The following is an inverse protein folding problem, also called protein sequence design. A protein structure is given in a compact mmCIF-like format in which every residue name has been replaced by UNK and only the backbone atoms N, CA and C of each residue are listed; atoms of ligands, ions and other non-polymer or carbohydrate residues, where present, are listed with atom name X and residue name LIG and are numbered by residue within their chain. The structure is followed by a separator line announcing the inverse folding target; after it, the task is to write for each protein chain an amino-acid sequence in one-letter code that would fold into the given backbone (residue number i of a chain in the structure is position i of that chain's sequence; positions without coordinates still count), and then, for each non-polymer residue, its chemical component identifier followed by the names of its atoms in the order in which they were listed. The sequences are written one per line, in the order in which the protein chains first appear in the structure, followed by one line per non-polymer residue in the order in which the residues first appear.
data_IF_545470179390
#
_entry.id   IF_545470179390
#
_cell.length_a   1.000
_cell.length_b   1.000
_cell.length_c   1.000
_cell.angle_alpha   90.00
_cell.angle_beta   90.00
_cell.angle_gamma   90.00
#
_symmetry.space_group_name_H-M   'P 1'
#
loop_
_entity.id
_entity.type
_entity.pdbx_description
1 polymer ?
#
# COMPACT_ATOMS: atom_id res chain seq x y z
N UNK A 1 -78.42 -7.55 -33.15
CA UNK A 1 -77.48 -8.77 -32.24
C UNK A 1 -76.64 -8.59 -32.96
N UNK A 2 -75.62 -7.08 -32.46
CA UNK A 2 -73.88 -7.16 -33.01
C UNK A 2 -72.93 -7.46 -31.56
N UNK A 3 -72.29 -8.54 -31.23
CA UNK A 3 -71.63 -8.46 -30.53
C UNK A 3 -69.81 -8.18 -30.93
N UNK A 4 -69.40 -6.66 -29.97
CA UNK A 4 -68.09 -6.91 -30.50
C UNK A 4 -67.34 -6.82 -29.19
N UNK A 5 -66.42 -7.84 -29.35
CA UNK A 5 -65.28 -8.51 -28.42
C UNK A 5 -64.16 -7.79 -28.27
N UNK A 6 -64.01 -6.75 -27.53
CA UNK A 6 -62.69 -5.90 -26.98
C UNK A 6 -61.71 -7.06 -26.81
N UNK A 7 -60.94 -7.18 -27.68
CA UNK A 7 -59.36 -7.81 -26.84
C UNK A 7 -58.76 -6.88 -25.71
N UNK A 8 -58.54 -7.14 -24.49
CA UNK A 8 -57.68 -6.26 -23.47
C UNK A 8 -56.63 -7.14 -23.68
N UNK A 9 -55.52 -6.61 -24.40
CA UNK A 9 -54.00 -6.89 -24.44
C UNK A 9 -53.66 -6.44 -22.88
N UNK A 10 -53.47 -7.30 -21.78
CA UNK A 10 -52.27 -6.82 -20.71
C UNK A 10 -51.21 -6.95 -20.70
N UNK A 11 -50.08 -6.22 -21.10
CA UNK A 11 -48.72 -5.76 -21.23
C UNK A 11 -48.57 -5.96 -19.62
N UNK A 12 -48.22 -7.57 -19.60
CA UNK A 12 -47.22 -7.94 -18.47
C UNK A 12 -45.97 -7.47 -18.07
N UNK A 13 -45.49 -5.77 -17.69
CA UNK A 13 -44.07 -5.32 -17.90
C UNK A 13 -43.70 -6.17 -16.10
N UNK A 14 -42.98 -7.22 -17.07
CA UNK A 14 -41.69 -7.69 -15.65
C UNK A 14 -40.89 -6.41 -15.12
N UNK A 15 -41.10 -6.44 -14.19
CA UNK A 15 -40.30 -5.17 -13.48
C UNK A 15 -39.01 -6.31 -13.15
N UNK A 16 -38.26 -6.39 -13.72
CA UNK A 16 -36.96 -7.13 -13.34
C UNK A 16 -36.26 -5.97 -12.83
N UNK A 17 -36.29 -5.99 -11.42
CA UNK A 17 -35.84 -5.29 -9.85
C UNK A 17 -34.32 -5.24 -10.41
N UNK A 18 -33.58 -4.21 -10.66
CA UNK A 18 -32.37 -3.77 -10.70
C UNK A 18 -32.02 -3.81 -9.58
N UNK A 19 -31.13 -4.83 -9.16
CA UNK A 19 -30.57 -4.91 -7.87
C UNK A 19 -29.53 -3.36 -7.85
N UNK A 20 -29.79 -2.41 -7.67
CA UNK A 20 -29.09 -0.96 -7.05
C UNK A 20 -27.88 -1.81 -6.58
N UNK A 21 -26.93 -2.20 -7.60
CA UNK A 21 -25.78 -2.26 -6.91
C UNK A 21 -25.31 -1.03 -5.69
N UNK A 22 -25.16 -1.51 -4.52
CA UNK A 22 -24.50 -1.15 -3.27
C UNK A 22 -23.17 -0.73 -3.86
N UNK A 23 -23.08 0.64 -4.09
CA UNK A 23 -21.87 0.56 -3.59
C UNK A 23 -21.34 0.40 -2.36
N UNK A 24 -20.25 -0.72 -2.31
CA UNK A 24 -19.90 -1.32 -1.34
C UNK A 24 -18.63 -0.59 -1.30
N UNK A 25 -18.67 -0.09 0.19
CA UNK A 25 -17.74 0.85 0.61
C UNK A 25 -16.68 -0.30 0.91
N UNK A 26 -15.29 -0.88 -0.12
CA UNK A 26 -14.37 -1.52 0.06
C UNK A 26 -13.96 -1.53 1.83
N UNK A 27 -14.31 -2.82 2.49
CA UNK A 27 -13.70 -2.98 3.67
C UNK A 27 -12.58 -2.71 3.58
N UNK A 28 -11.48 -2.83 5.05
CA UNK A 28 -10.64 -3.46 5.19
C UNK A 28 -9.51 -4.22 5.26
N UNK A 29 -9.36 -5.05 4.19
CA UNK A 29 -8.40 -5.72 4.05
C UNK A 29 -7.30 -6.55 5.56
N UNK A 30 -7.60 -7.51 5.82
CA UNK A 30 -6.43 -7.81 7.22
C UNK A 30 -6.67 -7.01 8.37
N UNK A 31 -7.76 -6.85 8.52
CA UNK A 31 -7.74 -5.73 9.81
C UNK A 31 -6.88 -4.21 9.52
N UNK A 32 -6.74 -3.73 8.40
CA UNK A 32 -5.78 -2.42 8.64
C UNK A 32 -7.22 -1.13 8.87
N UNK A 33 -8.41 -1.30 9.52
CA UNK A 33 -8.64 0.20 10.09
C UNK A 33 -8.06 -0.14 11.04
N UNK A 34 -7.69 -1.00 12.24
CA UNK A 34 -6.99 -0.62 13.27
C UNK A 34 -5.68 -1.76 13.63
N UNK A 35 -4.96 -1.42 12.77
CA UNK A 35 -3.29 -1.79 12.73
C UNK A 35 -2.76 -1.62 11.69
N UNK A 36 -1.01 -1.67 11.52
CA UNK A 36 -0.91 -2.03 10.39
C UNK A 36 -0.60 -3.10 10.09
N UNK A 37 -0.26 -3.76 8.65
CA UNK A 37 0.06 -5.23 8.46
C UNK A 37 1.35 -4.92 7.71
N UNK A 38 2.21 -5.89 7.91
CA UNK A 38 3.57 -5.91 7.20
C UNK A 38 3.89 -7.49 6.89
N UNK A 39 4.56 -7.64 5.63
CA UNK A 39 5.01 -9.02 5.04
C UNK A 39 6.32 -9.12 4.03
N UNK A 40 6.65 -9.85 4.13
CA UNK A 40 8.26 -10.09 3.43
C UNK A 40 7.39 -10.54 1.59
N UNK A 41 7.65 -9.99 0.41
CA UNK A 41 6.64 -10.15 -0.86
C UNK A 41 8.15 -11.27 -1.58
N UNK A 42 9.34 -11.27 -0.32
CA UNK A 42 10.33 -12.06 -1.71
C UNK A 42 11.13 -12.92 -0.60
N UNK A 43 10.62 -14.02 -0.16
CA UNK A 43 11.49 -14.80 0.63
C UNK A 43 13.06 -15.02 0.64
N UNK A 44 12.89 -15.24 -0.75
CA UNK A 44 14.62 -15.18 -1.62
C UNK A 44 15.49 -14.18 -1.53
N UNK A 45 15.00 -12.82 -1.00
CA UNK A 45 15.87 -11.96 -1.03
C UNK A 45 16.20 -12.24 0.31
N UNK A 46 18.17 -11.50 0.55
CA UNK A 46 19.15 -12.16 1.63
C UNK A 46 18.39 -10.85 3.07
N UNK A 47 18.04 -10.05 3.02
CA UNK A 47 17.34 -8.95 3.85
C UNK A 47 15.63 -9.56 4.36
N UNK A 48 15.50 -9.85 5.51
CA UNK A 48 14.21 -10.33 5.82
C UNK A 48 13.72 -8.80 7.27
N UNK A 49 12.58 -8.51 6.98
CA UNK A 49 11.88 -7.89 8.02
C UNK A 49 11.46 -8.48 9.01
N UNK A 50 11.35 -8.43 10.26
CA UNK A 50 11.29 -9.26 11.05
C UNK A 50 9.63 -8.78 11.77
N UNK A 51 9.85 -7.10 12.32
CA UNK A 51 9.03 -6.39 13.04
C UNK A 51 8.87 -5.01 12.35
N UNK A 52 7.70 -4.11 12.47
CA UNK A 52 7.66 -2.94 12.11
C UNK A 52 6.61 -2.00 12.86
N UNK A 53 7.12 -1.05 13.30
CA UNK A 53 6.11 -0.20 14.24
C UNK A 53 6.54 1.50 13.49
N UNK A 54 5.30 2.27 13.59
CA UNK A 54 5.00 3.57 13.22
C UNK A 54 4.75 4.07 14.01
N UNK A 55 5.79 5.09 14.43
CA UNK A 55 5.86 6.15 15.38
C UNK A 55 5.64 7.52 15.04
N UNK A 56 5.25 8.32 16.21
CA UNK A 56 5.48 9.52 15.84
C UNK A 56 7.11 10.51 16.25
N UNK A 57 7.50 11.50 16.36
CA UNK A 57 8.48 12.05 16.27
C UNK A 57 8.96 11.59 17.90
N UNK A 58 7.80 11.63 18.67
CA UNK A 58 7.94 11.25 20.10
C UNK A 58 8.66 10.11 20.47
N UNK A 59 8.11 9.04 19.69
CA UNK A 59 8.82 7.68 19.65
C UNK A 59 7.22 6.67 20.45
N UNK A 60 5.94 7.44 20.34
CA UNK A 60 5.10 6.64 20.14
C UNK A 60 4.35 5.93 19.04
N UNK A 61 3.99 4.51 19.50
CA UNK A 61 3.38 4.07 18.13
C UNK A 61 1.94 5.14 18.04
N UNK A 62 1.93 5.01 16.36
CA UNK A 62 0.79 5.53 16.00
C UNK A 62 -0.41 4.97 14.80
N UNK A 63 -1.44 4.86 15.08
CA UNK A 63 -2.45 4.14 14.66
C UNK A 63 -3.70 4.82 14.40
N UNK A 64 -5.03 5.49 13.72
CA UNK A 64 -4.57 5.50 11.60
C UNK A 64 -3.74 6.35 11.76
N UNK A 65 -2.67 6.69 10.56
CA UNK A 65 -2.07 7.78 9.97
C UNK A 65 -2.38 9.20 9.85
N UNK A 66 -2.19 10.37 10.09
CA UNK A 66 -2.24 11.18 9.47
C UNK A 66 -1.20 11.64 8.82
N UNK A 67 -1.05 11.49 7.53
CA UNK A 67 -0.29 11.61 6.57
C UNK A 67 0.32 13.17 6.32
N UNK A 68 -0.44 14.45 6.93
CA UNK A 68 -0.11 15.75 6.86
C UNK A 68 1.18 15.77 8.24
N UNK A 69 1.18 14.71 9.02
CA UNK A 69 2.47 14.55 10.14
C UNK A 69 3.45 14.13 9.69
N UNK A 70 4.71 13.90 9.80
CA UNK A 70 5.88 13.46 10.06
C UNK A 70 5.88 11.98 10.95
N UNK A 71 5.85 10.82 10.00
CA UNK A 71 6.19 9.27 11.14
C UNK A 71 7.84 9.12 10.98
N UNK A 72 7.69 8.18 11.38
CA UNK A 72 8.99 7.08 11.69
C UNK A 72 9.01 5.97 11.39
N UNK A 73 8.91 5.08 10.31
CA UNK A 73 8.70 3.70 10.20
C UNK A 73 10.40 3.23 10.91
N UNK A 74 9.67 2.59 12.25
CA UNK A 74 10.91 1.44 12.63
C UNK A 74 10.65 0.14 12.33
N UNK A 75 11.95 -0.28 11.69
CA UNK A 75 12.39 -1.44 11.15
C UNK A 75 13.07 -2.35 11.92
N UNK A 76 13.03 -3.54 12.52
CA UNK A 76 13.59 -4.62 12.64
C UNK A 76 13.79 -5.71 11.86
N UNK A 77 15.24 -5.96 11.35
CA UNK A 77 15.63 -6.89 9.93
C UNK A 77 16.32 -7.93 10.41
N UNK A 78 16.91 -8.36 9.26
CA UNK A 78 18.02 -9.70 9.63
C UNK A 78 18.49 -9.28 8.70
N UNK A 79 19.57 -9.24 7.79
CA UNK A 79 20.59 -9.51 6.66
C UNK A 79 21.41 -10.90 6.98
N UNK A 80 20.75 -11.86 5.91
CA UNK A 80 21.58 -13.26 5.87
C UNK A 80 22.31 -12.97 4.75
N UNK A 81 22.83 -12.07 4.16
CA UNK A 81 23.29 -11.68 2.90
C UNK A 81 24.91 -11.17 3.25
N UNK A 82 25.45 -9.91 2.21
CA UNK A 82 27.09 -9.22 2.33
C UNK A 82 26.65 -8.31 3.07
N UNK A 83 27.40 -6.97 3.29
CA UNK A 83 26.98 -5.59 3.86
C UNK A 83 27.05 -5.17 2.50
N UNK A 84 25.54 -4.54 2.67
CA UNK A 84 25.31 -3.43 1.36
C UNK A 84 25.91 -2.02 2.01
N UNK A 85 26.24 -1.36 0.66
CA UNK A 85 27.19 0.25 1.59
C UNK A 85 26.48 1.25 0.60
N UNK A 86 24.97 0.31 -0.58
CA UNK A 86 24.91 1.86 -1.07
C UNK A 86 23.54 0.61 -1.62
N UNK A 87 22.14 1.50 -1.81
CA UNK A 87 20.80 0.69 -1.89
C UNK A 87 19.82 1.63 -1.91
N UNK A 88 19.34 1.19 -2.67
CA UNK A 88 17.89 1.94 -3.31
C UNK A 88 16.57 1.17 -3.70
N UNK A 89 15.65 2.57 -3.11
CA UNK A 89 14.59 1.57 -2.95
C UNK A 89 12.94 2.13 -3.82
N UNK A 90 12.67 1.34 -4.29
CA UNK A 90 11.47 1.74 -5.35
C UNK A 90 10.05 1.58 -4.35
N UNK A 91 9.20 2.38 -4.38
CA UNK A 91 7.85 2.10 -4.30
C UNK A 91 6.91 2.30 -4.72
N UNK A 92 5.97 1.45 -4.77
CA UNK A 92 4.24 1.58 -5.48
C UNK A 92 3.53 1.62 -4.32
N UNK A 93 2.58 2.18 -4.93
CA UNK A 93 1.66 2.59 -4.02
C UNK A 93 -0.14 1.94 -4.12
N UNK A 94 -0.40 1.16 -3.18
CA UNK A 94 -2.45 1.21 -3.82
C UNK A 94 -3.19 1.49 -3.00
N UNK A 95 -4.47 1.51 -3.61
CA UNK A 95 -5.36 1.37 -2.83
C UNK A 95 -6.51 0.50 -3.15
N UNK A 96 -7.00 -0.44 -1.84
CA UNK A 96 -7.99 -0.74 -1.88
C UNK A 96 -9.45 -0.12 -2.20
N UNK A 97 -9.96 -0.97 -3.38
CA UNK A 97 -11.11 -0.20 -4.22
C UNK A 97 -11.79 -1.08 -4.98
N UNK A 98 -12.85 -0.67 -4.93
CA UNK A 98 -13.92 -1.24 -6.41
C UNK A 98 -13.33 -1.00 -7.74
N UNK A 99 -12.74 -2.08 -8.37
CA UNK A 99 -12.38 -2.47 -9.82
C UNK A 99 -13.68 -1.80 -10.36
N UNK A 100 -13.60 -0.34 -11.22
CA UNK A 100 -14.59 0.07 -12.26
C UNK A 100 -15.19 -0.81 -13.25
N UNK A 101 -14.49 -2.21 -13.58
CA UNK A 101 -15.00 -3.17 -14.36
C UNK A 101 -15.95 -4.26 -14.41
N UNK A 102 -15.18 -4.82 -12.75
CA UNK A 102 -15.98 -5.37 -11.84
C UNK A 102 -16.79 -5.19 -11.26
N UNK A 103 -16.44 -4.05 -10.57
CA UNK A 103 -17.12 -4.18 -9.14
C UNK A 103 -16.77 -4.83 -7.98
N UNK A 104 -15.63 -5.63 -8.07
CA UNK A 104 -15.21 -6.60 -7.20
C UNK A 104 -14.19 -5.07 -6.26
N UNK A 105 -14.06 -5.61 -5.11
CA UNK A 105 -12.69 -4.78 -4.54
C UNK A 105 -11.60 -5.46 -4.74
N UNK A 106 -10.77 -4.54 -4.85
CA UNK A 106 -9.12 -4.83 -5.32
C UNK A 106 -7.91 -4.14 -5.10
N UNK A 107 -7.21 -4.79 -4.72
CA UNK A 107 -5.57 -3.48 -4.75
C UNK A 107 -5.42 -2.90 -5.74
N UNK A 108 -5.27 -1.76 -5.91
CA UNK A 108 -5.89 -0.92 -7.50
C UNK A 108 -3.98 0.29 -7.46
N UNK A 109 -2.99 0.09 -8.16
CA UNK A 109 -1.96 0.99 -8.08
C UNK A 109 -2.34 2.36 -8.57
N UNK A 110 -1.99 2.97 -7.45
CA UNK A 110 -1.90 4.67 -7.52
C UNK A 110 -0.84 5.15 -8.66
N UNK A 111 -0.46 5.69 -9.28
CA UNK A 111 0.71 5.59 -10.45
C UNK A 111 1.05 7.17 -9.28
N UNK A 112 2.59 6.93 -8.93
CA UNK A 112 3.27 7.87 -8.40
C UNK A 112 3.88 8.42 -9.42
N UNK A 113 3.98 7.75 -11.02
CA UNK A 113 4.53 8.83 -12.22
C UNK A 113 6.46 8.58 -11.85
N UNK A 114 6.82 7.95 -10.98
CA UNK A 114 8.36 7.37 -10.80
C UNK A 114 8.61 8.33 -9.26
N UNK A 115 7.46 9.41 -8.60
CA UNK A 115 7.94 9.73 -7.97
C UNK A 115 8.89 9.42 -6.21
N UNK A 116 8.23 8.09 -6.27
CA UNK A 116 8.99 6.85 -5.04
C UNK A 116 10.02 5.92 -6.10
N UNK A 117 10.24 5.93 -7.22
CA UNK A 117 11.59 5.22 -7.74
C UNK A 117 12.88 6.01 -6.81
N UNK A 118 14.15 4.73 -7.10
CA UNK A 118 15.57 5.39 -6.83
C UNK A 118 15.89 5.86 -5.56
N UNK A 119 14.84 5.98 -4.84
CA UNK A 119 14.93 6.76 -3.62
C UNK A 119 16.11 6.03 -3.41
N UNK A 120 17.41 6.89 -2.69
CA UNK A 120 18.67 6.47 -2.26
C UNK A 120 18.55 6.16 -0.65
N UNK A 121 18.70 4.86 -0.05
CA UNK A 121 18.42 4.54 1.18
C UNK A 121 19.54 4.92 2.35
N UNK A 122 20.79 5.35 1.78
CA UNK A 122 21.76 5.50 2.57
C UNK A 122 21.91 6.77 2.87
N UNK A 123 21.34 7.67 1.98
CA UNK A 123 21.06 8.79 2.08
C UNK A 123 20.00 9.44 3.14
N UNK A 124 18.63 8.55 2.44
CA UNK A 124 17.20 9.32 3.11
C UNK A 124 17.36 8.70 4.49
N UNK A 125 17.18 6.71 4.91
CA UNK A 125 17.39 6.50 6.17
C UNK A 125 18.50 6.19 6.42
N UNK A 126 19.36 7.01 5.94
CA UNK A 126 20.66 6.86 7.19
C UNK A 126 21.31 5.23 7.68
N UNK A 127 20.77 4.04 6.44
CA UNK A 127 20.68 3.14 7.19
C UNK A 127 21.97 2.33 7.11
N UNK A 128 22.64 3.02 5.85
CA UNK A 128 24.02 2.05 5.65
C UNK A 128 25.24 2.50 6.45
N UNK A 129 25.68 1.62 6.67
CA UNK A 129 25.85 0.39 5.96
C UNK A 129 24.98 -0.83 6.55
N UNK A 130 24.47 -1.55 5.89
CA UNK A 130 23.36 -2.44 6.12
C UNK A 130 24.17 -3.91 6.62
N UNK A 131 24.78 -4.34 7.45
CA UNK A 131 25.50 -5.07 7.75
C UNK A 131 25.49 -6.21 8.15
N UNK A 132 25.66 -7.82 7.73
CA UNK A 132 25.22 -8.76 8.02
C UNK A 132 24.64 -9.41 9.89
N UNK A 133 23.91 -9.81 9.83
CA UNK A 133 22.79 -9.97 11.28
C UNK A 133 21.88 -8.84 11.27
N UNK A 134 21.37 -8.87 12.87
CA UNK A 134 20.36 -7.92 13.04
C UNK A 134 20.71 -6.49 12.96
N UNK A 135 19.32 -6.25 12.38
CA UNK A 135 19.51 -4.40 11.79
C UNK A 135 18.50 -3.66 12.17
N UNK A 136 18.26 -2.78 13.09
CA UNK A 136 17.19 -1.81 13.54
C UNK A 136 17.16 -0.25 12.69
N UNK A 137 16.25 -0.59 11.76
CA UNK A 137 16.39 0.85 10.67
C UNK A 137 15.07 1.69 10.86
N UNK A 138 15.60 2.44 10.94
CA UNK A 138 14.50 4.17 11.65
C UNK A 138 14.74 5.02 9.89
N UNK A 139 13.22 4.53 9.78
CA UNK A 139 13.15 5.94 8.22
C UNK A 139 12.16 6.92 8.67
N UNK A 140 12.41 8.18 8.61
CA UNK A 140 11.71 9.62 8.67
C UNK A 140 11.33 9.60 7.40
N UNK A 141 9.50 9.63 7.66
CA UNK A 141 8.80 10.00 6.46
C UNK A 141 7.94 11.39 6.69
N UNK A 142 8.28 12.34 5.84
CA UNK A 142 7.77 13.64 5.96
C UNK A 142 6.94 13.62 4.14
N UNK A 143 5.31 12.79 4.59
CA UNK A 143 4.54 12.91 3.32
C UNK A 143 4.26 14.14 2.81
N UNK A 144 4.48 15.64 3.77
CA UNK A 144 3.93 16.58 3.58
C UNK A 144 4.93 17.43 2.16
N UNK A 145 5.69 16.93 1.72
CA UNK A 145 6.64 17.09 0.54
C UNK A 145 5.53 16.50 -0.81
N UNK A 146 4.55 15.87 -0.57
CA UNK A 146 4.35 15.48 -1.77
C UNK A 146 3.00 15.48 -1.51
N UNK A 147 2.28 16.86 -1.55
CA UNK A 147 1.22 17.27 -1.29
C UNK A 147 0.11 16.28 -2.62
N UNK A 148 0.45 16.60 -3.80
CA UNK A 148 -0.39 15.47 -4.65
C UNK A 148 -0.75 13.85 -4.19
N UNK A 149 0.20 13.52 -3.68
CA UNK A 149 -0.10 12.08 -3.00
C UNK A 149 -1.10 12.30 -1.63
N UNK A 150 -0.58 13.45 -0.74
CA UNK A 150 -1.53 13.05 0.37
C UNK A 150 -3.20 13.51 -0.10
N UNK A 151 -3.42 14.10 -1.14
CA UNK A 151 -4.82 14.55 -1.59
C UNK A 151 -5.39 12.83 -2.02
N UNK A 152 -4.23 12.26 -2.53
CA UNK A 152 -5.21 10.82 -2.87
C UNK A 152 -5.37 9.78 -1.49
N UNK A 153 -4.44 10.33 -0.73
CA UNK A 153 -4.63 9.44 0.45
C UNK A 153 -5.30 9.55 1.50
N UNK A 154 -6.38 10.46 1.18
CA UNK A 154 -7.71 10.98 1.85
C UNK A 154 -8.85 10.40 1.76
N UNK A 155 -9.44 9.27 1.49
CA UNK A 155 -10.44 8.64 0.46
C UNK A 155 -10.54 7.82 2.26
N UNK A 156 -10.43 7.86 3.15
CA UNK A 156 -10.42 6.51 3.92
C UNK A 156 -10.67 5.00 3.72
N UNK A 157 -9.60 4.67 2.68
CA UNK A 157 -9.26 3.44 2.44
C UNK A 157 -8.72 2.73 2.92
N UNK A 158 -8.57 1.92 2.62
CA UNK A 158 -6.67 0.82 2.62
C UNK A 158 -6.11 1.05 1.97
N UNK A 159 -4.90 1.47 2.00
CA UNK A 159 -3.79 1.56 1.62
C UNK A 159 -2.51 0.72 1.05
N UNK A 160 -1.69 0.05 0.93
CA UNK A 160 -0.62 -0.73 0.56
C UNK A 160 0.44 -0.06 -0.24
N UNK A 161 1.63 -0.27 0.13
CA UNK A 161 2.90 0.31 -0.14
C UNK A 161 4.02 -1.13 0.23
N UNK A 162 4.26 -1.56 -1.74
CA UNK A 162 5.28 -2.02 -1.88
C UNK A 162 6.51 -2.01 -2.13
N UNK A 163 7.14 -1.96 -1.39
CA UNK A 163 8.64 -1.58 -1.00
C UNK A 163 9.71 -2.32 -1.36
N UNK A 164 10.47 -2.08 -2.85
CA UNK A 164 11.64 -3.03 -2.98
C UNK A 164 13.20 -2.44 -2.67
N UNK A 165 14.15 -3.05 -2.19
CA UNK A 165 15.10 -2.47 -2.23
C UNK A 165 16.36 -3.44 -2.95
N UNK A 166 16.97 -2.57 -3.72
CA UNK A 166 18.11 -3.55 -4.05
C UNK A 166 19.32 -3.09 -4.02
N UNK A 167 20.28 -3.86 -4.65
CA UNK A 167 21.88 -3.34 -4.02
C UNK A 167 22.11 -2.71 -5.09
N UNK A 168 23.29 -1.68 -4.34
CA UNK A 168 24.24 -0.75 -5.24
C UNK A 168 24.86 -0.39 -4.82
N UNK A 169 25.87 -1.24 -4.25
CA UNK A 169 27.29 -1.43 -4.28
C UNK A 169 28.30 -1.71 -5.22
N UNK A 170 29.19 -0.87 -5.72
CA UNK A 170 30.27 -0.99 -6.42
C UNK A 170 30.06 -2.30 -7.18
N UNK A 171 29.99 -2.21 -8.74
CA UNK A 171 30.05 -3.65 -9.23
C UNK A 171 28.70 -5.04 -9.26
N UNK A 172 27.88 -4.37 -8.60
CA UNK A 172 26.76 -4.94 -8.04
C UNK A 172 25.96 -4.97 -9.65
N UNK A 173 25.19 -6.06 -9.60
CA UNK A 173 24.14 -5.85 -10.40
C UNK A 173 22.45 -5.32 -10.72
N UNK A 174 22.28 -5.02 -9.48
CA UNK A 174 21.75 -4.60 -8.81
C UNK A 174 20.13 -5.35 -8.59
N UNK A 175 20.25 -6.46 -8.08
CA UNK A 175 19.46 -7.22 -7.80
C UNK A 175 18.59 -6.68 -6.07
N UNK A 176 17.74 -7.32 -6.04
CA UNK A 176 16.60 -7.06 -4.98
C UNK A 176 17.35 -8.14 -3.70
N UNK A 177 17.86 -6.74 -2.55
CA UNK A 177 18.04 -7.38 -1.47
C UNK A 177 16.77 -7.18 -0.42
N UNK A 178 15.75 -6.37 -0.52
CA UNK A 178 14.79 -6.31 0.58
C UNK A 178 13.22 -6.34 -0.30
N UNK A 179 11.64 -7.24 0.07
CA UNK A 179 10.80 -6.91 0.19
C UNK A 179 9.93 -6.75 0.61
N UNK A 180 8.94 -5.30 0.84
CA UNK A 180 8.30 -5.50 1.94
C UNK A 180 7.29 -5.39 1.34
N UNK A 181 5.85 -5.24 1.58
CA UNK A 181 4.65 -4.88 1.62
C UNK A 181 4.07 -4.67 2.79
N UNK A 182 3.63 -3.27 3.26
CA UNK A 182 3.14 -2.69 4.42
C UNK A 182 1.37 -2.54 3.84
N UNK A 183 0.92 -2.69 4.37
CA UNK A 183 -0.76 -2.40 4.70
C UNK A 183 -1.30 -1.24 5.52
N UNK A 184 -1.61 -0.38 5.51
CA UNK A 184 -1.60 0.67 6.34
C UNK A 184 -2.77 1.63 6.08
N UNK A 185 -3.77 2.52 6.86
CA UNK A 185 -4.85 3.23 6.85
C UNK A 185 -4.50 4.90 7.20
N UNK A 186 -4.70 5.68 6.39
CA UNK A 186 -4.52 7.39 6.45
C UNK A 186 -6.08 7.84 7.16
N UNK A 187 -6.08 8.76 7.77
CA UNK A 187 -6.80 9.60 7.88
C UNK A 187 -6.17 10.99 7.98
#
# INVERSE_FOLDING_TARGET
MLYTAFAFLLLSFLTTEAKVARFNSCGFPNGTDVKPNTFSCNAAAPIQVLETHIRDPSGKDVYPIDPTKPIVLDLSAINHGIQYNDDKANVKLFEYTSNWLTGECAWQEIPTFGLLNNIDGCETAHNCPLKPGHLDLGLKLDLTKYAGIIKLLASHSAYQLHIQMFDYNEGSSHEEIACVIAQLHFV
#
